data_IF_495202437253
#
_entry.id   IF_495202437253
#
_cell.length_a   1.000
_cell.length_b   1.000
_cell.length_c   1.000
_cell.angle_alpha   90.00
_cell.angle_beta   90.00
_cell.angle_gamma   90.00
#
_symmetry.space_group_name_H-M   'P 1'
#
loop_
_entity.id
_entity.type
_entity.pdbx_description
1 polymer ?
#
# COMPACT_ATOMS: atom_id res chain seq x y z
N UNK A 1 -17.65 -6.09 -4.58
CA UNK A 1 -17.06 -5.69 -3.91
C UNK A 1 -16.87 -4.21 -3.93
N UNK A 2 -17.68 -3.19 -2.91
CA UNK A 2 -16.99 -2.26 -3.22
C UNK A 2 -16.30 -1.22 -3.31
N UNK A 3 -15.31 -0.37 -4.09
CA UNK A 3 -14.17 0.67 -4.07
C UNK A 3 -13.73 0.68 -2.49
N UNK A 4 -12.80 0.71 -2.46
CA UNK A 4 -12.23 1.44 -1.11
C UNK A 4 -12.55 3.11 -0.56
N UNK A 5 -12.82 3.18 0.52
CA UNK A 5 -13.57 4.81 0.84
C UNK A 5 -12.30 5.48 0.58
N UNK A 6 -12.39 7.00 0.56
CA UNK A 6 -11.49 8.07 0.64
C UNK A 6 -11.96 9.62 1.18
N UNK A 7 -11.68 9.89 1.65
CA UNK A 7 -11.73 11.29 1.41
C UNK A 7 -10.97 12.72 0.25
N UNK A 8 -11.59 13.61 0.10
CA UNK A 8 -10.97 14.56 -0.83
C UNK A 8 -9.53 15.10 -0.36
N UNK A 9 -8.80 14.79 0.47
CA UNK A 9 -7.33 14.57 0.86
C UNK A 9 -6.43 14.04 0.62
N UNK A 10 -7.37 12.43 0.23
CA UNK A 10 -7.07 11.30 0.04
C UNK A 10 -6.57 11.58 -1.67
N UNK A 11 -7.76 12.18 -2.11
CA UNK A 11 -7.72 11.90 -4.00
C UNK A 11 -6.75 12.86 -4.13
N UNK A 12 -6.78 14.33 -3.49
CA UNK A 12 -5.79 15.36 -3.47
C UNK A 12 -4.46 14.40 -3.51
N UNK A 13 -3.56 13.86 -2.54
CA UNK A 13 -2.58 13.25 -2.51
C UNK A 13 -2.50 12.49 -3.55
N UNK A 14 -3.01 11.54 -3.74
CA UNK A 14 -2.88 10.21 -4.65
C UNK A 14 -2.82 10.88 -6.14
N UNK A 15 -3.99 12.06 -6.42
CA UNK A 15 -3.42 12.67 -7.82
C UNK A 15 -2.11 13.47 -7.89
N UNK A 16 -1.44 14.54 -6.92
CA UNK A 16 -0.28 14.59 -6.65
C UNK A 16 0.95 13.81 -6.65
N UNK A 17 0.60 12.46 -6.23
CA UNK A 17 1.80 11.58 -6.55
C UNK A 17 1.59 10.82 -7.79
N UNK A 18 0.72 11.16 -8.00
CA UNK A 18 0.81 10.48 -10.08
C UNK A 18 1.02 11.30 -10.98
N UNK A 19 1.12 12.87 -10.58
CA UNK A 19 1.76 13.57 -11.50
C UNK A 19 3.02 14.24 -10.52
N UNK A 20 4.00 13.36 -9.83
CA UNK A 20 4.87 13.71 -9.19
C UNK A 20 5.07 15.13 -8.72
N UNK A 21 4.27 15.86 -8.31
CA UNK A 21 4.47 16.97 -7.35
C UNK A 21 4.15 17.15 -6.27
N UNK A 22 3.58 15.81 -5.37
CA UNK A 22 3.25 15.42 -4.25
C UNK A 22 4.08 16.18 -3.45
N UNK A 23 3.74 16.75 -2.18
CA UNK A 23 4.35 17.38 -1.14
C UNK A 23 4.61 16.14 -0.42
N UNK A 24 5.80 16.08 0.82
CA UNK A 24 5.76 14.93 1.66
C UNK A 24 4.58 14.36 2.35
N UNK A 25 3.91 15.66 2.70
CA UNK A 25 2.63 15.87 3.52
C UNK A 25 1.37 14.60 2.67
N UNK A 26 1.14 15.18 1.94
CA UNK A 26 0.49 14.12 0.42
C UNK A 26 1.42 12.73 0.44
N UNK A 27 2.81 12.59 -0.01
CA UNK A 27 3.53 11.46 -0.49
C UNK A 27 3.12 10.60 1.11
N UNK A 28 3.28 10.83 2.44
CA UNK A 28 2.58 10.17 3.67
C UNK A 28 1.24 9.54 3.45
N UNK A 29 0.92 10.28 3.20
CA UNK A 29 -0.54 10.34 3.51
C UNK A 29 -1.25 9.52 1.70
N UNK A 30 -0.71 9.67 1.06
CA UNK A 30 -1.40 8.33 0.03
C UNK A 30 -0.57 7.27 -0.25
N UNK A 31 1.00 6.57 0.63
CA UNK A 31 0.97 5.74 1.33
C UNK A 31 0.07 5.48 2.01
N UNK A 32 -0.34 5.72 3.52
CA UNK A 32 -1.49 5.25 4.62
C UNK A 32 -2.70 5.24 3.48
N UNK A 33 -3.15 5.81 3.15
CA UNK A 33 -4.46 5.63 2.30
C UNK A 33 -4.21 4.07 1.34
N UNK A 34 -3.36 4.32 0.68
CA UNK A 34 -3.03 2.87 -0.12
C UNK A 34 -2.96 1.92 0.58
N UNK A 35 -1.76 1.77 1.84
CA UNK A 35 -2.18 0.50 2.94
C UNK A 35 -3.23 0.57 3.43
N UNK A 36 -3.49 0.91 4.13
CA UNK A 36 -4.87 0.90 5.27
C UNK A 36 -6.20 0.67 4.61
N UNK A 37 -6.64 1.64 3.44
CA UNK A 37 -8.01 1.69 2.81
C UNK A 37 -7.77 1.07 1.35
N UNK A 38 -7.11 0.92 0.49
CA UNK A 38 -7.06 0.14 -1.05
C UNK A 38 -6.27 -1.05 -0.73
N UNK A 39 -5.40 -1.48 0.08
CA UNK A 39 -4.80 -2.67 0.39
C UNK A 39 -5.34 -3.99 1.73
N UNK A 40 -6.31 -2.87 2.89
CA UNK A 40 -6.57 -3.48 3.59
C UNK A 40 -5.78 -4.33 4.73
N UNK A 41 -4.12 -3.80 4.81
CA UNK A 41 -3.08 -4.67 4.94
C UNK A 41 -3.19 -5.42 6.19
N UNK A 42 -3.91 -4.47 6.81
CA UNK A 42 -4.34 -5.25 8.58
C UNK A 42 -5.45 -5.94 9.10
N UNK A 43 -6.72 -5.41 7.79
CA UNK A 43 -8.02 -6.09 8.07
C UNK A 43 -7.67 -8.48 8.29
N UNK A 44 -8.65 -8.34 8.54
CA UNK A 44 -8.87 -9.80 8.45
C UNK A 44 -9.55 -10.23 7.51
N UNK A 45 -8.90 -11.24 6.48
CA UNK A 45 -9.15 -11.20 4.98
C UNK A 45 -10.07 -11.95 4.96
N UNK A 46 -9.93 -13.14 5.72
CA UNK A 46 -10.74 -14.56 5.91
C UNK A 46 -12.49 -13.92 6.11
N UNK A 47 -13.13 -14.56 5.31
CA UNK A 47 -14.72 -14.48 4.75
C UNK A 47 -14.90 -16.10 5.14
N UNK A 48 -15.88 -16.36 6.18
CA UNK A 48 -16.42 -17.91 6.14
C UNK A 48 -17.47 -18.01 5.07
N UNK A 49 -17.25 -19.22 4.40
CA UNK A 49 -17.97 -19.94 3.21
C UNK A 49 -17.41 -19.50 1.57
N UNK A 50 -16.48 -18.20 1.64
CA UNK A 50 -16.73 -17.44 0.42
C UNK A 50 -14.80 -17.58 0.38
N UNK A 51 -14.56 -18.72 -0.10
CA UNK A 51 -12.85 -19.25 -0.16
C UNK A 51 -12.53 -18.21 -1.16
N UNK A 52 -13.27 -18.09 -2.52
CA UNK A 52 -12.79 -16.62 -3.42
C UNK A 52 -12.59 -15.26 -3.09
N UNK A 53 -13.46 -14.67 -2.18
CA UNK A 53 -13.71 -14.05 -1.59
C UNK A 53 -12.18 -13.21 -0.85
N UNK A 54 -12.37 -14.52 0.10
CA UNK A 54 -10.74 -14.34 1.23
C UNK A 54 -9.46 -14.42 -0.14
N UNK A 55 -9.62 -15.63 -0.76
CA UNK A 55 -8.45 -15.10 -1.64
C UNK A 55 -8.11 -13.93 -2.03
N UNK A 56 -9.06 -13.31 -2.66
CA UNK A 56 -8.92 -11.76 -3.24
C UNK A 56 -8.75 -10.76 -2.00
N UNK A 57 -9.25 -10.75 -0.99
CA UNK A 57 -8.66 -9.85 -0.20
C UNK A 57 -7.07 -10.17 0.94
N UNK A 58 -6.59 -11.80 0.60
CA UNK A 58 -5.59 -12.18 0.81
C UNK A 58 -4.44 -11.42 -0.27
N UNK A 59 -4.67 -11.25 -1.44
CA UNK A 59 -4.09 -11.15 -2.57
C UNK A 59 -4.22 -9.34 -2.69
N UNK A 60 -4.74 -8.58 -2.07
CA UNK A 60 -4.89 -7.37 -1.86
C UNK A 60 -3.95 -6.80 -0.73
N UNK A 61 -4.20 -7.69 0.73
CA UNK A 61 -3.40 -7.49 1.50
C UNK A 61 -1.62 -7.51 1.38
N UNK A 62 -1.31 -8.20 0.41
CA UNK A 62 -0.66 -8.71 0.08
C UNK A 62 0.49 -7.92 -0.66
N UNK A 63 -0.81 -6.90 -1.53
CA UNK A 63 0.03 -5.52 -2.21
C UNK A 63 0.37 -4.86 -1.34
N UNK A 64 -0.19 -4.53 -0.21
CA UNK A 64 0.14 -3.38 0.74
C UNK A 64 1.34 -3.99 1.89
N UNK A 65 1.39 -5.34 2.40
CA UNK A 65 3.03 -5.69 2.77
C UNK A 65 3.81 -5.39 2.08
N UNK A 66 3.59 -5.62 0.62
CA UNK A 66 5.38 -5.95 -0.23
C UNK A 66 5.76 -3.68 0.06
N UNK A 67 4.23 -3.10 -0.07
CA UNK A 67 4.88 -1.80 0.39
C UNK A 67 5.69 -1.26 1.75
N UNK A 68 4.76 -2.37 2.90
CA UNK A 68 5.30 -2.01 4.40
C UNK A 68 6.86 -2.72 4.71
N UNK A 69 6.89 -3.51 3.35
CA UNK A 69 8.38 -4.12 3.70
C UNK A 69 9.59 -3.07 3.28
N UNK A 70 9.12 -2.66 2.15
CA UNK A 70 9.74 -1.25 1.73
C UNK A 70 10.43 -0.48 2.53
N UNK A 71 9.04 0.13 3.23
CA UNK A 71 9.05 1.53 3.98
C UNK A 71 10.09 1.25 5.16
N UNK A 72 9.67 -0.14 5.86
CA UNK A 72 10.30 -0.56 7.09
C UNK A 72 11.71 -1.50 7.09
N UNK A 73 11.97 -1.51 6.07
CA UNK A 73 13.24 -2.48 6.27
C UNK A 73 14.51 -1.65 5.56
N UNK A 74 15.46 -1.59 6.87
CA UNK A 74 16.64 -0.97 6.39
C UNK A 74 17.34 -1.07 5.03
N UNK A 75 17.31 -0.08 4.03
CA UNK A 75 17.13 0.14 2.44
C UNK A 75 18.75 -1.55 2.17
N UNK A 76 20.25 -1.37 3.24
CA UNK A 76 21.48 -2.30 2.73
C UNK A 76 20.40 -3.63 2.85
N UNK A 77 19.76 -4.06 3.73
CA UNK A 77 19.38 -5.54 3.58
C UNK A 77 18.36 -6.15 2.22
N UNK A 78 17.67 -4.89 1.62
CA UNK A 78 16.66 -4.67 0.45
C UNK A 78 17.82 -4.81 -1.03
N UNK A 79 19.09 -3.63 -0.98
CA UNK A 79 19.71 -3.97 -1.95
C UNK A 79 20.85 -4.54 -1.43
N UNK A 80 21.68 -5.04 -2.71
CA UNK A 80 23.21 -5.75 -2.88
C UNK A 80 23.81 -4.39 -2.59
N UNK A 81 24.99 -4.55 -1.97
CA UNK A 81 26.31 -3.56 -2.35
C UNK A 81 26.94 -3.27 -3.78
N UNK A 82 27.17 -2.46 -4.07
CA UNK A 82 27.17 -2.01 -5.21
C UNK A 82 29.00 -3.33 -5.26
N UNK A 83 28.77 -4.06 -6.43
CA UNK A 83 30.25 -4.62 -6.47
C UNK A 83 31.30 -3.57 -6.74
N UNK A 84 32.26 -2.80 -6.17
CA UNK A 84 33.06 -2.39 -6.79
C UNK A 84 34.02 -2.94 -7.61
N UNK A 85 33.66 -2.56 -9.04
CA UNK A 85 34.74 -3.21 -10.17
C UNK A 85 35.98 -2.53 -10.00
#
# INVERSE_FOLDING_TARGET
>A
MAPATYEDLDVEAIKAVAAGTASEGQQKRAIGWIVHKAAMTHDEPFVPSQPDVTAHLTGRMNVGRQILKLVNTPIHLLTKPERKS
#
